data_IF_374177477485
#
_entry.id   IF_374177477485
#
_cell.length_a   1.000
_cell.length_b   1.000
_cell.length_c   1.000
_cell.angle_alpha   90.00
_cell.angle_beta   90.00
_cell.angle_gamma   90.00
#
_symmetry.space_group_name_H-M   'P 1'
#
loop_
_entity.id
_entity.type
_entity.pdbx_description
1 polymer ?
#
# COMPACT_ATOMS: atom_id res chain seq x y z
N UNK A 1 -4.54 8.42 -13.54
CA UNK A 1 -4.18 7.55 -13.10
C UNK A 1 -2.57 7.97 -13.15
N UNK A 2 -1.82 6.94 -12.15
CA UNK A 2 -0.58 6.80 -11.71
C UNK A 2 -0.55 5.33 -12.45
N UNK A 3 0.66 5.14 -12.76
CA UNK A 3 1.51 4.59 -13.85
C UNK A 3 0.56 3.53 -14.52
N UNK A 4 -0.54 3.77 -14.99
CA UNK A 4 -1.29 3.40 -16.27
C UNK A 4 -2.36 1.90 -15.09
N UNK A 5 -2.24 2.29 -13.52
CA UNK A 5 -3.54 1.59 -13.03
C UNK A 5 -4.47 2.66 -12.17
N UNK A 6 -5.00 2.26 -12.01
CA UNK A 6 -6.42 3.21 -11.41
C UNK A 6 -6.30 2.36 -9.57
N UNK A 7 -5.57 2.84 -8.71
CA UNK A 7 -5.58 2.30 -7.70
C UNK A 7 -6.54 3.32 -6.63
N UNK A 8 -7.08 3.11 -5.08
CA UNK A 8 -7.44 4.54 -4.07
C UNK A 8 -5.74 4.75 -3.95
N UNK A 9 -6.15 5.97 -4.04
CA UNK A 9 -5.40 6.63 -3.64
C UNK A 9 -5.80 7.91 -1.89
N UNK A 10 -4.96 8.33 -1.46
CA UNK A 10 -5.20 9.22 -0.15
C UNK A 10 -5.73 10.82 -0.58
N UNK A 11 -6.93 10.78 -0.55
CA UNK A 11 -7.55 12.19 -0.73
C UNK A 11 -6.93 13.49 -0.33
N UNK A 12 -5.92 14.01 -0.74
CA UNK A 12 -5.54 15.59 0.11
C UNK A 12 -6.71 16.27 -0.23
N UNK A 13 -7.14 16.95 0.91
CA UNK A 13 -7.84 17.90 0.84
C UNK A 13 -7.24 19.77 0.24
N UNK A 14 -7.52 19.77 -0.98
CA UNK A 14 -7.24 20.64 -2.21
C UNK A 14 -6.88 22.08 -1.11
N UNK A 15 -8.49 22.64 -0.14
CA UNK A 15 -8.44 23.42 0.40
C UNK A 15 -7.64 23.92 1.43
N UNK A 16 -6.93 22.97 2.45
CA UNK A 16 -5.90 22.89 2.97
C UNK A 16 -4.34 22.66 2.80
N UNK A 17 -4.18 21.75 1.68
CA UNK A 17 -3.36 21.14 0.86
C UNK A 17 -2.86 19.69 1.67
N UNK A 18 -3.64 19.18 2.62
CA UNK A 18 -3.11 18.38 3.50
C UNK A 18 -3.65 16.96 3.51
N UNK A 19 -3.63 16.23 4.24
CA UNK A 19 -4.58 14.87 4.38
C UNK A 19 -5.81 15.18 5.32
N UNK A 20 -6.84 14.34 4.94
CA UNK A 20 -8.45 14.53 5.39
C UNK A 20 -8.16 14.38 6.85
N UNK A 21 -7.45 13.09 7.14
CA UNK A 21 -6.99 12.94 8.42
C UNK A 21 -5.95 13.89 9.21
N UNK A 22 -5.95 14.96 8.91
CA UNK A 22 -5.03 15.15 9.60
C UNK A 22 -5.93 16.42 10.37
N UNK A 23 -5.33 16.90 11.83
CA UNK A 23 -6.63 17.37 12.71
C UNK A 23 -5.45 18.52 12.74
N UNK A 24 -6.50 19.84 13.71
CA UNK A 24 -6.03 21.23 13.88
C UNK A 24 -4.35 21.02 14.95
N UNK A 25 -4.36 19.98 15.47
CA UNK A 25 -2.79 19.99 15.86
C UNK A 25 -1.28 19.29 15.07
N UNK A 26 -2.00 19.33 13.65
CA UNK A 26 -1.21 19.07 13.08
C UNK A 26 -0.51 16.89 12.99
N UNK A 27 -1.64 16.73 13.75
CA UNK A 27 -1.62 15.40 14.17
C UNK A 27 -2.62 14.23 13.25
N UNK A 28 -2.60 13.00 13.10
CA UNK A 28 -3.06 12.07 12.00
C UNK A 28 -4.29 11.63 13.46
N UNK A 29 -5.78 11.83 13.13
CA UNK A 29 -6.87 11.47 13.62
C UNK A 29 -6.66 10.09 13.91
N UNK A 30 -5.92 9.37 13.07
CA UNK A 30 -6.68 7.74 12.68
C UNK A 30 -5.33 7.16 12.78
N UNK A 31 -4.26 7.71 13.29
CA UNK A 31 -2.94 7.34 14.46
C UNK A 31 -2.80 5.94 14.68
N UNK A 32 -4.05 5.82 15.43
CA UNK A 32 -4.09 4.11 15.59
C UNK A 32 -4.46 3.18 14.66
N UNK A 33 -4.91 3.39 13.73
CA UNK A 33 -5.20 2.56 13.00
C UNK A 33 -4.30 2.20 11.12
N UNK A 34 -3.89 3.26 11.29
CA UNK A 34 -1.77 3.71 10.21
C UNK A 34 -2.11 3.08 9.12
N UNK A 35 -3.18 2.88 7.89
CA UNK A 35 -2.95 2.34 7.02
C UNK A 35 -1.88 1.99 6.36
N UNK A 36 -1.38 1.39 5.64
CA UNK A 36 -0.06 0.25 5.31
C UNK A 36 0.84 1.57 4.33
N UNK A 37 0.71 2.53 3.92
CA UNK A 37 0.72 3.60 3.66
C UNK A 37 1.44 4.36 4.75
N UNK A 38 0.49 4.93 5.63
CA UNK A 38 1.02 6.05 6.90
C UNK A 38 1.74 5.11 8.07
N UNK A 39 1.79 3.81 7.54
CA UNK A 39 2.52 3.17 8.56
C UNK A 39 4.14 3.03 8.31
N UNK A 40 4.11 3.23 6.95
CA UNK A 40 5.74 3.55 6.70
C UNK A 40 5.91 4.48 7.06
N UNK A 41 5.60 5.47 6.84
CA UNK A 41 5.92 7.18 6.81
C UNK A 41 7.21 7.36 7.88
N UNK A 42 8.22 7.62 7.82
CA UNK A 42 9.00 8.51 6.67
C UNK A 42 9.89 7.58 6.55
N UNK A 43 9.62 5.92 6.73
CA UNK A 43 10.70 5.28 5.50
C UNK A 43 10.02 5.34 4.15
N UNK A 44 11.41 4.60 3.60
CA UNK A 44 10.70 3.53 1.82
C UNK A 44 11.30 3.01 2.17
N UNK A 45 10.65 1.91 1.10
CA UNK A 45 11.10 0.82 -0.07
C UNK A 45 12.17 0.67 -0.74
N UNK A 46 13.36 -0.05 -0.87
CA UNK A 46 13.52 0.28 -2.30
C UNK A 46 14.14 -1.20 -2.59
N UNK A 47 13.40 -1.91 -3.46
CA UNK A 47 12.90 -3.18 -4.52
C UNK A 47 14.32 -3.49 -5.00
N UNK A 48 14.93 -4.27 -5.06
CA UNK A 48 16.45 -5.07 -5.10
C UNK A 48 16.48 -6.57 -5.40
N UNK A 49 16.94 -7.36 -6.56
CA UNK A 49 17.20 -8.87 -6.41
C UNK A 49 16.21 -9.43 -5.99
N UNK A 50 14.65 -9.25 -5.85
CA UNK A 50 13.69 -9.72 -5.84
C UNK A 50 13.52 -10.01 -4.26
N UNK A 51 13.69 -8.87 -3.52
CA UNK A 51 13.03 -8.56 -2.25
C UNK A 51 13.37 -7.18 -2.18
N UNK A 52 13.24 -6.29 -0.79
CA UNK A 52 13.10 -4.89 -0.67
C UNK A 52 14.20 -4.82 0.46
N UNK A 53 14.91 -3.62 0.87
CA UNK A 53 15.38 -3.07 1.99
C UNK A 53 14.17 -1.22 2.73
N UNK A 54 14.52 -1.34 3.79
CA UNK A 54 13.71 -0.16 4.54
C UNK A 54 15.12 0.98 3.77
N UNK A 55 14.66 2.02 3.88
CA UNK A 55 15.25 3.55 4.34
C UNK A 55 14.67 4.13 5.26
N UNK A 56 15.60 5.45 5.98
CA UNK A 56 14.71 6.45 6.38
C UNK A 56 14.96 7.83 5.18
N UNK A 57 14.00 8.28 5.36
CA UNK A 57 13.39 9.64 3.98
C UNK A 57 14.17 10.81 5.28
N UNK A 58 15.32 11.52 5.02
CA UNK A 58 15.79 12.08 6.13
C UNK A 58 15.46 13.13 6.41
N UNK A 59 14.59 13.98 5.10
CA UNK A 59 14.27 15.07 5.00
C UNK A 59 12.73 15.26 5.02
N UNK A 60 11.89 14.44 5.25
CA UNK A 60 10.57 14.17 5.51
C UNK A 60 10.48 14.42 7.33
N UNK A 61 11.15 13.78 8.44
CA UNK A 61 10.73 14.36 9.38
C UNK A 61 11.98 15.83 10.03
N UNK A 62 11.75 16.84 10.16
CA UNK A 62 12.26 17.38 10.98
C UNK A 62 12.72 17.38 12.63
N UNK A 63 12.17 16.35 12.90
CA UNK A 63 12.51 16.76 14.46
C UNK A 63 14.25 16.58 15.04
N UNK A 64 14.13 17.56 15.60
CA UNK A 64 15.82 17.27 16.10
C UNK A 64 15.80 16.56 17.15
N UNK A 65 17.49 15.92 17.21
CA UNK A 65 17.32 14.60 17.87
C UNK A 65 16.57 12.94 18.21
N UNK A 66 16.19 12.94 16.98
CA UNK A 66 15.88 11.42 16.63
C UNK A 66 16.30 10.58 16.91
N UNK A 67 16.27 9.67 18.07
CA UNK A 67 16.51 8.58 18.57
C UNK A 67 16.08 7.47 17.85
N UNK A 68 17.01 6.09 17.76
CA UNK A 68 17.31 4.97 17.12
C UNK A 68 16.06 4.06 17.05
N UNK A 69 15.36 3.48 16.30
CA UNK A 69 14.52 3.08 16.70
C UNK A 69 14.49 1.46 16.09
N UNK A 70 13.85 0.58 15.93
CA UNK A 70 14.34 -0.91 15.14
C UNK A 70 12.56 -0.76 14.62
N UNK A 71 13.10 -1.31 12.97
CA UNK A 71 11.70 -0.95 11.99
C UNK A 71 10.45 -1.61 12.62
N UNK A 72 11.02 -2.72 13.17
CA UNK A 72 9.59 -3.92 13.60
C UNK A 72 8.61 -3.28 14.89
N UNK A 73 9.44 -2.50 15.52
CA UNK A 73 9.38 -1.39 16.78
C UNK A 73 8.13 -0.42 16.16
N UNK A 74 9.08 0.07 15.21
CA UNK A 74 8.22 1.56 14.34
C UNK A 74 6.86 1.07 13.57
N UNK A 75 6.95 -0.23 13.18
CA UNK A 75 6.22 -0.12 12.02
C UNK A 75 5.05 -1.14 13.00
N UNK A 76 5.39 -1.94 14.10
CA UNK A 76 4.11 -1.81 15.36
C UNK A 76 3.27 -3.26 14.11
N UNK A 77 4.27 -4.15 13.66
CA UNK A 77 3.52 -5.32 13.04
C UNK A 77 3.60 -6.47 13.47
N UNK A 78 3.10 -7.23 14.04
CA UNK A 78 3.48 -8.69 14.57
C UNK A 78 3.87 -9.66 14.24
N UNK A 79 3.34 -9.91 13.27
CA UNK A 79 4.25 -11.20 12.35
C UNK A 79 4.73 -10.19 10.85
N UNK A 80 6.44 -9.50 11.19
CA UNK A 80 6.61 -8.73 10.59
C UNK A 80 6.92 -9.92 9.03
N UNK A 81 7.62 -10.99 9.03
CA UNK A 81 7.98 -11.79 7.63
C UNK A 81 6.52 -11.72 7.05
N UNK A 82 5.38 -11.90 7.41
CA UNK A 82 4.32 -12.54 7.10
C UNK A 82 3.50 -11.09 6.17
N UNK A 83 4.11 -9.49 6.63
CA UNK A 83 3.67 -8.33 6.30
C UNK A 83 4.97 -8.30 5.04
N UNK A 84 6.13 -8.60 5.18
CA UNK A 84 7.26 -8.51 3.67
C UNK A 84 6.94 -9.22 2.84
N UNK A 85 6.91 -10.66 2.86
CA UNK A 85 6.19 -11.14 1.87
C UNK A 85 4.70 -11.28 1.21
N UNK A 86 4.21 -10.15 2.13
CA UNK A 86 2.89 -9.78 1.32
C UNK A 86 3.12 -8.02 0.46
N UNK A 87 3.80 -7.62 1.07
CA UNK A 87 4.47 -6.37 0.31
C UNK A 87 4.97 -6.58 -0.74
N UNK A 88 6.38 -7.88 -0.99
CA UNK A 88 6.66 -7.62 -1.99
C UNK A 88 5.53 -8.69 -2.96
N UNK A 89 5.22 -9.60 -2.67
CA UNK A 89 3.70 -10.18 -3.23
C UNK A 89 2.72 -9.10 -4.28
N UNK A 90 2.23 -8.08 -3.42
CA UNK A 90 1.83 -7.25 -3.40
C UNK A 90 2.46 -6.32 -4.32
N UNK A 91 3.44 -5.93 -4.48
CA UNK A 91 4.53 -4.94 -5.36
C UNK A 91 4.54 -5.95 -7.15
N UNK A 92 4.75 -7.19 -7.13
CA UNK A 92 5.11 -7.98 -7.56
C UNK A 92 3.08 -8.10 -9.07
N UNK A 93 2.26 -8.23 -8.52
CA UNK A 93 0.92 -8.30 -8.53
C UNK A 93 0.54 -6.75 -9.51
N UNK A 94 1.23 -5.90 -9.00
CA UNK A 94 0.62 -4.35 -9.26
C UNK A 94 1.62 -4.29 -10.25
N UNK A 95 3.12 -4.83 -10.51
CA UNK A 95 3.87 -4.94 -11.84
C UNK A 95 3.32 -5.94 -12.92
N UNK A 96 2.67 -6.67 -12.30
CA UNK A 96 2.14 -7.77 -13.61
C UNK A 96 1.12 -6.60 -14.16
N UNK A 97 -0.08 -6.34 -13.13
CA UNK A 97 -1.32 -5.56 -13.91
C UNK A 97 -0.41 -4.44 -14.79
N UNK A 98 0.20 -3.79 -14.20
CA UNK A 98 0.71 -2.31 -15.24
C UNK A 98 0.84 -3.16 -16.75
N UNK A 99 1.83 -4.53 -16.60
CA UNK A 99 1.85 -4.85 -18.31
C UNK A 99 0.75 -5.51 -18.71
N UNK A 100 -0.28 -5.98 -17.93
CA UNK A 100 -1.31 -6.57 -18.50
C UNK A 100 -1.97 -5.52 -19.40
N UNK A 101 -2.11 -4.53 -18.32
CA UNK A 101 -3.22 -3.16 -19.02
C UNK A 101 -2.33 -2.28 -20.10
N UNK A 102 -0.86 -2.46 -20.60
CA UNK A 102 -0.24 -1.76 -21.32
C UNK A 102 -0.36 -2.51 -22.66
N UNK A 103 -0.76 -3.89 -22.59
CA UNK A 103 -0.65 -4.76 -23.48
C UNK A 103 -2.34 -4.87 -24.18
N UNK A 104 -3.20 -4.48 -23.43
CA UNK A 104 -4.42 -4.00 -23.97
C UNK A 104 -4.51 -3.01 -24.81
N UNK A 105 -5.42 -3.46 -25.64
CA UNK A 105 -4.80 -2.16 -27.22
C UNK A 105 -6.51 -1.30 -26.93
N UNK A 106 -7.68 -1.80 -26.46
CA UNK A 106 -9.11 -1.83 -26.27
C UNK A 106 -9.50 -0.91 -25.32
N UNK A 107 -9.65 0.64 -24.85
CA UNK A 107 -9.94 1.03 -23.76
C UNK A 107 -11.24 0.32 -22.91
N UNK A 108 -12.33 -0.05 -23.45
CA UNK A 108 -13.21 -0.91 -22.81
C UNK A 108 -12.55 -2.19 -21.95
N UNK A 109 -11.78 -3.38 -22.76
CA UNK A 109 -11.09 -4.04 -22.35
C UNK A 109 -10.21 -3.88 -21.00
N UNK A 110 -9.45 -2.73 -20.74
CA UNK A 110 -8.35 -2.00 -19.99
C UNK A 110 -9.52 -1.27 -18.62
N UNK A 111 -10.63 -1.11 -19.20
CA UNK A 111 -11.67 -0.50 -18.32
C UNK A 111 -12.25 -1.75 -17.44
N UNK A 112 -12.60 -3.07 -18.14
CA UNK A 112 -13.20 -4.12 -17.55
C UNK A 112 -12.15 -4.77 -16.54
N UNK A 113 -11.05 -4.70 -17.28
CA UNK A 113 -9.71 -5.59 -16.60
C UNK A 113 -9.79 -4.63 -15.16
N UNK A 114 -9.23 -3.08 -15.21
CA UNK A 114 -8.64 -2.34 -13.90
C UNK A 114 -10.27 -2.57 -12.79
N UNK A 115 -11.81 -2.60 -13.39
CA UNK A 115 -13.06 -2.81 -12.32
C UNK A 115 -12.71 -4.19 -12.19
N UNK A 116 -12.36 -5.18 -12.39
CA UNK A 116 -12.24 -6.83 -12.08
C UNK A 116 -11.67 -6.37 -10.67
N UNK A 117 -10.34 -5.83 -11.21
CA UNK A 117 -9.15 -5.73 -10.61
C UNK A 117 -9.06 -4.98 -8.87
N UNK A 118 -10.10 -4.36 -9.00
CA UNK A 118 -10.60 -3.08 -7.73
C UNK A 118 -11.08 -3.67 -7.04
N UNK A 119 -12.67 -4.70 -7.80
CA UNK A 119 -13.27 -5.33 -6.91
C UNK A 119 -12.83 -6.65 -6.50
N UNK A 120 -11.92 -7.01 -6.78
CA UNK A 120 -11.67 -8.31 -5.97
C UNK A 120 -10.57 -7.83 -5.18
N UNK A 121 -9.41 -6.27 -5.27
CA UNK A 121 -8.52 -6.28 -3.63
C UNK A 121 -9.09 -5.13 -2.85
N UNK A 122 -9.96 -4.44 -3.53
CA UNK A 122 -10.68 -3.10 -2.36
C UNK A 122 -12.29 -3.42 -2.50
N UNK A 123 -12.98 -3.83 -3.42
CA UNK A 123 -13.98 -3.88 -2.77
C UNK A 123 -14.99 -5.00 -2.10
N UNK A 124 -14.54 -6.13 -2.32
CA UNK A 124 -14.64 -7.17 -1.72
C UNK A 124 -13.93 -7.07 -0.64
N UNK A 125 -15.18 -7.16 0.57
CA UNK A 125 -14.47 -6.98 2.15
C UNK A 125 -13.76 -8.17 2.37
N UNK A 126 -12.89 -7.79 3.51
CA UNK A 126 -11.96 -8.85 4.73
C UNK A 126 -13.17 -9.28 5.90
N UNK A 127 -13.20 -10.55 5.72
CA UNK A 127 -13.83 -10.82 7.13
C UNK A 127 -12.52 -10.40 8.25
N UNK A 128 -13.07 -9.87 9.29
CA UNK A 128 -12.05 -9.68 10.21
C UNK A 128 -11.80 -10.66 11.37
N UNK A 129 -12.50 -11.50 11.17
CA UNK A 129 -12.71 -13.25 12.46
C UNK A 129 -11.51 -13.74 11.72
N UNK A 130 -11.17 -13.51 10.24
CA UNK A 130 -10.05 -14.60 9.51
C UNK A 130 -8.99 -14.01 9.10
N UNK A 131 -7.52 -14.64 9.19
CA UNK A 131 -6.49 -14.17 9.05
C UNK A 131 -6.41 -13.27 7.50
N UNK A 132 -5.84 -11.87 7.42
CA UNK A 132 -5.90 -11.27 6.06
C UNK A 132 -5.00 -11.50 5.29
N UNK A 133 -3.76 -12.96 5.61
CA UNK A 133 -2.88 -13.06 4.43
C UNK A 133 -3.57 -13.56 3.83
N UNK A 134 -4.40 -15.05 4.68
CA UNK A 134 -5.01 -15.74 3.66
C UNK A 134 -5.79 -15.86 2.82
N UNK A 135 -6.45 -14.93 3.51
CA UNK A 135 -7.79 -14.03 2.18
C UNK A 135 -7.23 -13.66 1.27
N UNK A 136 -6.17 -12.37 1.57
CA UNK A 136 -4.98 -12.43 0.01
C UNK A 136 -4.81 -13.21 -0.87
N UNK A 137 -4.10 -14.14 0.07
CA UNK A 137 -3.14 -15.36 -0.40
C UNK A 137 -4.76 -16.11 -1.70
N UNK A 138 -5.69 -16.40 -1.23
CA UNK A 138 -6.99 -16.47 -2.20
C UNK A 138 -7.68 -15.93 -3.04
N UNK A 139 -7.30 -14.40 -2.73
CA UNK A 139 -7.79 -13.34 -4.39
C UNK A 139 -6.18 -13.27 -4.97
N UNK A 140 -5.60 -13.55 -4.56
CA UNK A 140 -3.99 -13.84 -5.63
C UNK A 140 -4.06 -15.01 -6.27
N UNK A 141 -4.39 -15.88 -5.45
CA UNK A 141 -4.74 -17.70 -6.36
C UNK A 141 -5.64 -17.62 -7.83
N UNK A 142 -6.42 -16.65 -7.35
CA UNK A 142 -7.36 -16.32 -8.58
C UNK A 142 -7.17 -15.63 -10.16
N UNK A 143 -5.86 -14.83 -9.79
CA UNK A 143 -5.34 -14.17 -10.80
C UNK A 143 -4.60 -15.08 -11.66
N UNK A 144 -4.38 -16.22 -11.61
CA UNK A 144 -3.85 -17.14 -12.41
C UNK A 144 -4.87 -18.39 -13.20
N UNK A 145 -6.00 -18.08 -12.88
CA UNK A 145 -7.39 -18.33 -13.44
C UNK A 145 -8.04 -18.10 -14.47
#
# INVERSE_FOLDING_TARGET
MADGLLLPHLNIDKEIGACRFLNKDGRCGIHNFRPGFCRLYPLGRIYENGGFSYFLQVYECPYPNKTKVKIRKWLGIENLPAYESFVLEWHDILAAARKETAAITSQSETAKYMTAFLKRFYQNPYDPSQSFYDQFNRRKSSLDQ
#
